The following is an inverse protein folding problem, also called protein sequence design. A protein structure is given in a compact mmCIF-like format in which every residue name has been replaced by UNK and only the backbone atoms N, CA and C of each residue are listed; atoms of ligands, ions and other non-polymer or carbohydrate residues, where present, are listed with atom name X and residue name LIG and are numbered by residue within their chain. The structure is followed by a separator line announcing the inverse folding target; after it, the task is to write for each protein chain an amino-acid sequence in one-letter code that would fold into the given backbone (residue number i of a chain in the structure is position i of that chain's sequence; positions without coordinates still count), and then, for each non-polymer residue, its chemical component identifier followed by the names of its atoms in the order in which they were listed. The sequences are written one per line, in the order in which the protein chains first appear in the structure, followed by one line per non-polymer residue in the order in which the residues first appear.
data_IF_189018094693
#
_entry.id   IF_189018094693
#
_cell.length_a   1.000
_cell.length_b   1.000
_cell.length_c   1.000
_cell.angle_alpha   90.00
_cell.angle_beta   90.00
_cell.angle_gamma   90.00
#
_symmetry.space_group_name_H-M   'P 1'
#
loop_
_entity.id
_entity.type
_entity.pdbx_description
1 polymer ?
#
# COMPACT_ATOMS: atom_id res chain seq x y z
N UNK A 1 -4.08 -11.06 -3.30
CA UNK A 1 -4.15 -9.62 -3.45
C UNK A 1 -3.09 -9.09 -2.37
N UNK A 2 -3.55 -9.09 -1.27
CA UNK A 2 -2.66 -8.83 0.17
C UNK A 2 -1.19 -8.57 0.02
N UNK A 3 -0.59 -9.31 -0.80
CA UNK A 3 0.51 -10.02 -1.05
C UNK A 3 1.06 -9.02 -2.28
N UNK A 4 0.29 -8.90 -3.35
CA UNK A 4 0.82 -7.70 -4.25
C UNK A 4 0.29 -6.19 -3.80
N UNK A 5 -0.64 -6.00 -2.86
CA UNK A 5 -0.34 -4.98 -1.97
C UNK A 5 1.28 -4.96 -1.10
N UNK A 6 1.58 -5.12 -0.33
CA UNK A 6 3.04 -5.54 -0.17
C UNK A 6 3.87 -5.45 -1.17
N UNK A 7 3.96 -6.07 -2.10
CA UNK A 7 4.90 -5.66 -3.47
C UNK A 7 4.84 -4.02 -3.67
N UNK A 8 3.68 -4.14 -4.13
CA UNK A 8 3.57 -2.27 -4.71
C UNK A 8 4.05 -1.55 -3.49
N UNK A 9 3.89 -1.88 -2.30
CA UNK A 9 4.07 -1.24 -1.38
C UNK A 9 6.11 -1.02 -1.21
N UNK A 10 6.32 -2.22 -1.01
CA UNK A 10 8.15 -2.59 -1.31
C UNK A 10 8.41 -2.11 -2.32
N UNK A 11 8.25 -1.66 -3.73
CA UNK A 11 8.53 -1.00 -4.72
C UNK A 11 8.59 0.31 -4.75
N UNK A 12 7.72 0.99 -4.12
CA UNK A 12 7.77 2.32 -3.82
C UNK A 12 8.98 3.23 -2.92
N UNK A 13 8.79 2.00 -1.64
CA UNK A 13 9.72 2.28 -0.47
C UNK A 13 10.66 2.24 -0.29
N UNK A 14 11.11 0.98 -1.19
CA UNK A 14 12.36 0.15 -1.25
C UNK A 14 12.73 -0.33 0.21
N UNK A 15 11.96 -0.53 0.86
CA UNK A 15 12.07 -1.44 2.01
C UNK A 15 10.67 -2.39 2.51
N UNK A 16 10.57 -2.99 3.21
CA UNK A 16 9.34 -4.05 3.45
C UNK A 16 7.98 -2.88 4.40
N UNK A 17 7.08 -2.63 4.14
CA UNK A 17 5.79 -2.01 4.17
C UNK A 17 5.82 -2.55 5.73
N UNK A 18 5.50 -3.86 6.23
CA UNK A 18 4.84 -4.21 7.52
C UNK A 18 5.98 -5.20 7.67
N UNK A 19 7.30 -4.98 8.46
CA UNK A 19 8.41 -5.58 8.92
C UNK A 19 8.61 -5.94 10.44
N UNK A 20 7.40 -6.75 10.49
CA UNK A 20 7.63 -7.50 12.03
C UNK A 20 8.84 -8.16 12.13
N UNK A 21 9.73 -8.57 13.40
CA UNK A 21 10.96 -9.39 14.09
C UNK A 21 10.30 -10.33 13.74
N UNK A 22 9.48 -10.98 14.46
CA UNK A 22 8.62 -12.42 14.80
C UNK A 22 7.38 -12.12 14.22
N UNK A 23 6.75 -13.59 13.53
CA UNK A 23 5.34 -14.00 13.36
C UNK A 23 4.51 -13.27 14.71
N UNK A 24 4.72 -12.68 15.49
CA UNK A 24 3.97 -12.33 16.64
C UNK A 24 3.93 -11.24 16.80
N UNK A 25 4.87 -10.04 15.96
CA UNK A 25 4.65 -8.69 15.83
C UNK A 25 4.32 -8.58 14.63
N UNK A 26 4.26 -9.29 14.12
CA UNK A 26 3.83 -9.26 12.56
C UNK A 26 2.17 -8.22 12.45
N UNK A 27 1.48 -8.60 12.95
CA UNK A 27 -0.30 -8.81 13.19
C UNK A 27 0.15 -6.95 13.90
N UNK A 28 0.61 -6.64 14.71
CA UNK A 28 0.66 -5.52 15.73
C UNK A 28 1.25 -4.23 14.66
N UNK A 29 2.37 -4.73 13.45
CA UNK A 29 2.98 -4.06 12.63
C UNK A 29 1.73 -3.97 11.74
N UNK A 30 0.78 -4.68 11.23
CA UNK A 30 -0.34 -4.54 10.31
C UNK A 30 -1.28 -3.59 10.94
N UNK A 31 -1.62 -3.71 11.62
CA UNK A 31 -2.77 -3.09 12.68
C UNK A 31 -2.72 -1.25 12.59
N UNK A 32 -0.96 -1.38 12.91
CA UNK A 32 -0.61 0.07 13.15
C UNK A 32 -0.70 1.50 11.73
N UNK A 33 -0.65 0.47 11.11
CA UNK A 33 -0.04 1.07 9.74
C UNK A 33 -1.58 0.80 9.12
N UNK A 34 -2.63 -0.45 8.90
CA UNK A 34 -3.72 -0.18 7.83
C UNK A 34 -5.33 0.23 8.79
N UNK A 35 -4.97 0.31 10.46
CA UNK A 35 -6.31 0.98 10.85
C UNK A 35 -5.95 1.95 11.60
N UNK A 36 -4.75 2.04 12.43
CA UNK A 36 -4.89 3.01 13.23
C UNK A 36 -4.43 4.31 12.54
N UNK A 37 -4.54 4.46 11.98
CA UNK A 37 -4.00 5.33 10.92
C UNK A 37 -4.59 5.98 9.83
N UNK A 38 -5.14 7.33 9.71
CA UNK A 38 -5.81 7.98 8.87
C UNK A 38 -5.16 8.20 7.68
N UNK A 39 -6.04 7.97 6.58
CA UNK A 39 -5.28 7.66 5.43
C UNK A 39 -4.87 8.92 4.80
N UNK A 40 -5.02 10.28 4.87
CA UNK A 40 -3.70 10.70 4.42
C UNK A 40 -2.71 10.85 4.98
N UNK A 41 -2.65 10.66 6.36
CA UNK A 41 -1.29 10.61 6.98
C UNK A 41 -0.49 9.43 6.51
N UNK A 42 -1.07 8.27 6.21
CA UNK A 42 -0.17 7.26 5.51
C UNK A 42 0.30 7.73 4.16
N UNK A 43 -1.14 8.55 3.26
CA UNK A 43 -0.45 8.89 1.91
C UNK A 43 0.80 9.96 2.22
N UNK A 44 0.50 10.79 3.09
CA UNK A 44 2.06 11.68 3.20
C UNK A 44 3.51 11.16 3.46
N UNK A 45 3.18 10.03 4.66
CA UNK A 45 3.72 9.29 4.83
C UNK A 45 4.72 8.16 3.65
N UNK A 46 4.14 8.14 2.77
CA UNK A 46 4.91 7.30 1.56
C UNK A 46 5.24 8.50 0.64
N UNK A 47 4.61 9.48 0.35
CA UNK A 47 5.28 10.38 -0.73
C UNK A 47 6.51 11.43 0.31
N UNK A 48 6.59 11.16 1.57
CA UNK A 48 7.80 11.70 2.25
C UNK A 48 9.22 10.64 2.13
N UNK A 49 8.62 9.48 2.09
CA UNK A 49 9.46 8.34 2.29
C UNK A 49 9.96 8.13 0.43
N UNK A 50 9.37 7.74 -0.54
CA UNK A 50 9.74 8.12 -2.01
C UNK A 50 10.65 9.22 -2.39
N UNK A 51 10.05 10.51 -1.62
CA UNK A 51 10.82 11.55 -2.43
C UNK A 51 12.32 11.37 -1.43
N UNK A 52 12.13 10.97 -0.50
CA UNK A 52 13.56 11.41 0.16
C UNK A 52 14.30 10.39 -0.44
N UNK A 53 14.28 9.35 -1.34
CA UNK A 53 14.78 8.15 -1.36
C UNK A 53 15.13 8.49 -3.29
N UNK A 54 14.66 9.35 -3.30
CA UNK A 54 14.55 9.76 -4.94
C UNK A 54 13.93 8.82 -5.91
N UNK A 55 12.96 7.93 -5.17
CA UNK A 55 11.85 7.35 -6.25
C UNK A 55 10.92 7.65 -6.41
N UNK A 56 9.93 6.83 -7.29
CA UNK A 56 8.84 7.74 -7.97
C UNK A 56 7.90 8.11 -7.00
N UNK A 57 7.42 9.20 -7.32
CA UNK A 57 6.01 9.62 -6.16
C UNK A 57 4.98 9.01 -6.80
N UNK A 58 4.21 7.67 -5.57
CA UNK A 58 3.02 7.24 -5.89
C UNK A 58 1.69 8.42 -5.96
N UNK A 59 1.08 8.19 -7.21
CA UNK A 59 -0.05 9.15 -7.71
C UNK A 59 -1.19 9.02 -6.93
N UNK A 60 -2.15 9.88 -6.95
CA UNK A 60 -3.18 9.39 -5.80
C UNK A 60 -4.27 8.50 -5.99
N UNK A 61 -4.41 7.51 -7.25
CA UNK A 61 -5.19 6.87 -7.64
C UNK A 61 -4.38 5.53 -7.34
N UNK A 62 -2.47 5.84 -7.83
CA UNK A 62 -2.22 4.32 -7.50
C UNK A 62 -1.94 4.34 -5.71
N UNK A 63 -2.14 5.24 -4.85
CA UNK A 63 -2.12 5.31 -3.19
C UNK A 63 -3.41 4.76 -3.17
N UNK A 64 -4.83 5.04 -3.78
CA UNK A 64 -6.12 4.28 -3.71
C UNK A 64 -6.46 3.05 -3.70
N UNK A 65 -5.27 2.56 -5.15
CA UNK A 65 -5.04 0.81 -5.14
C UNK A 65 -4.59 0.12 -4.16
N UNK A 66 -3.60 0.79 -3.83
CA UNK A 66 -2.56 0.12 -2.30
C UNK A 66 -3.52 0.23 -1.08
N UNK A 67 -4.50 1.10 -1.30
CA UNK A 67 -5.27 0.88 0.08
C UNK A 67 -6.40 -0.13 0.11
N UNK A 68 -6.67 -0.23 -1.37
CA UNK A 68 -7.84 -1.17 -1.82
C UNK A 68 -7.06 -2.56 -1.66
N UNK A 69 -5.53 -2.72 -2.21
CA UNK A 69 -5.23 -4.45 -2.29
C UNK A 69 -4.74 -4.47 -0.52
N UNK A 70 -4.68 -3.74 0.02
CA UNK A 70 -3.89 -3.56 1.42
C UNK A 70 -5.47 -3.70 2.49
N UNK A 71 -6.60 -3.94 2.17
CA UNK A 71 -7.55 -3.87 2.59
C UNK A 71 -7.54 -5.18 4.00
N UNK A 72 -7.80 -4.28 4.73
CA UNK A 72 -8.13 -5.37 6.41
C UNK A 72 -8.74 -6.84 5.78
N UNK A 73 -10.12 -6.26 5.67
CA UNK A 73 -11.41 -7.55 5.14
C UNK A 73 -10.93 -7.81 3.70
N UNK A 74 -10.46 -9.06 4.28
CA UNK A 74 -10.39 -9.82 2.93
C UNK A 74 -11.66 -9.44 1.73
N UNK A 75 -13.35 -9.45 2.27
CA UNK A 75 -14.53 -8.97 1.57
C UNK A 75 -14.58 -7.51 0.57
N UNK A 76 -13.56 -6.71 1.59
CA UNK A 76 -13.93 -5.72 1.32
C UNK A 76 -12.20 -5.49 -0.02
N UNK A 77 -11.17 -6.23 -0.39
CA UNK A 77 -10.21 -6.04 -0.74
C UNK A 77 -10.28 -6.01 -2.37
N UNK A 78 -9.99 -5.56 -3.02
CA UNK A 78 -10.36 -5.33 -4.93
C UNK A 78 -9.83 -6.59 -5.28
N UNK A 79 -10.83 -6.87 -6.12
CA UNK A 79 -10.17 -8.53 -6.67
C UNK A 79 -9.29 -8.22 -8.20
N UNK A 80 -8.65 -9.72 -8.79
CA UNK A 80 -7.50 -9.19 -9.80
C UNK A 80 -7.87 -8.52 -11.16
N UNK A 81 -9.27 -8.82 -10.99
CA UNK A 81 -10.00 -8.30 -12.19
C UNK A 81 -10.31 -6.86 -12.04
N UNK A 82 -11.26 -6.50 -11.15
CA UNK A 82 -11.58 -4.93 -10.94
C UNK A 82 -10.13 -4.62 -11.31
N UNK A 83 -8.77 -4.79 -10.44
CA UNK A 83 -7.68 -4.16 -10.43
C UNK A 83 -7.61 -3.78 -12.16
N UNK A 84 -7.66 -5.00 -13.44
CA UNK A 84 -7.43 -4.19 -14.51
C UNK A 84 -8.47 -3.16 -15.08
N UNK A 85 -9.37 -2.78 -14.30
CA UNK A 85 -9.94 -1.81 -15.11
C UNK A 85 -9.93 -0.53 -13.92
N UNK A 86 -8.96 -0.46 -13.33
CA UNK A 86 -8.62 0.42 -11.75
C UNK A 86 -8.00 1.69 -12.75
N UNK A 87 -8.45 2.99 -12.45
CA UNK A 87 -7.73 4.22 -12.68
C UNK A 87 -6.25 4.61 -13.10
N UNK A 88 -5.92 3.46 -11.88
CA UNK A 88 -4.03 4.07 -12.00
C UNK A 88 -3.49 2.90 -12.81
N UNK A 89 -4.17 2.04 -13.29
CA UNK A 89 -3.04 1.45 -14.49
C UNK A 89 -3.51 2.18 -16.05
N UNK A 90 -4.95 2.67 -15.92
CA UNK A 90 -5.05 3.46 -17.13
C UNK A 90 -4.37 4.35 -17.36
N UNK A 91 -3.82 5.19 -15.99
CA UNK A 91 -2.60 5.92 -15.88
C UNK A 91 -0.93 5.47 -16.60
N UNK A 92 -1.15 4.12 -16.71
CA UNK A 92 0.39 4.14 -17.09
C UNK A 92 -0.16 3.74 -18.78
N UNK A 93 -0.97 3.75 -19.58
CA UNK A 93 -0.81 3.09 -21.24
C UNK A 93 -0.70 4.50 -21.85
#
# INVERSE_FOLDING_TARGET
MWSVGCIMAEFFLRKVIFRGESKIQQPGVIISIVLDQPRDQLHDKFNVATSSIGGPVLTESGFDLLCQLLAYDPQNRISAQDILDHEWLHELN
#
